data_IF_456246331297
#
_entry.id   IF_456246331297
#
_cell.length_a   1.000
_cell.length_b   1.000
_cell.length_c   1.000
_cell.angle_alpha   90.00
_cell.angle_beta   90.00
_cell.angle_gamma   90.00
#
_symmetry.space_group_name_H-M   'P 1'
#
loop_
_entity.id
_entity.type
_entity.pdbx_description
1 polymer ?
#
# COMPACT_ATOMS: atom_id res chain seq x y z
N UNK A 1 -20.57 20.30 -4.39
CA UNK A 1 -19.68 18.88 -4.25
C UNK A 1 -18.21 19.73 -3.79
N UNK A 2 -17.84 19.26 -3.09
CA UNK A 2 -16.60 19.56 -2.28
C UNK A 2 -15.38 19.12 -3.13
N UNK A 3 -14.42 19.85 -3.87
CA UNK A 3 -13.62 19.64 -4.89
C UNK A 3 -12.57 18.82 -4.03
N UNK A 4 -12.77 17.35 -3.89
CA UNK A 4 -11.78 16.55 -3.33
C UNK A 4 -10.51 16.51 -3.99
N UNK A 5 -10.58 17.11 -5.15
CA UNK A 5 -8.94 17.01 -6.09
C UNK A 5 -8.03 17.40 -5.48
N UNK A 6 -8.03 18.33 -4.72
CA UNK A 6 -6.79 19.11 -3.75
C UNK A 6 -6.93 18.78 -2.40
N UNK A 7 -6.48 17.47 -1.43
CA UNK A 7 -6.07 17.27 -0.28
C UNK A 7 -4.99 18.63 -0.03
N UNK A 8 -5.51 19.76 0.67
CA UNK A 8 -4.61 20.48 0.96
C UNK A 8 -3.55 19.33 1.94
N UNK A 9 -2.12 19.29 2.02
CA UNK A 9 -1.54 18.93 2.91
C UNK A 9 -1.02 19.99 4.37
N UNK A 10 -1.37 21.23 3.82
CA UNK A 10 -0.95 21.86 5.60
C UNK A 10 -1.62 21.32 6.75
N UNK A 11 -3.05 20.80 7.12
CA UNK A 11 -2.99 20.20 8.66
C UNK A 11 -2.46 19.15 8.41
N UNK A 12 -2.11 18.06 7.98
CA UNK A 12 -1.18 17.36 8.13
C UNK A 12 -0.15 17.29 8.20
N UNK A 13 0.92 18.43 7.67
CA UNK A 13 1.69 19.09 7.54
C UNK A 13 2.38 19.63 9.01
N UNK A 14 1.25 20.32 9.64
CA UNK A 14 1.28 21.29 10.74
C UNK A 14 1.47 19.88 12.53
N UNK A 15 0.85 18.92 11.94
CA UNK A 15 1.21 17.65 12.91
C UNK A 15 2.37 16.58 12.55
N UNK A 16 3.25 17.21 11.46
CA UNK A 16 4.70 16.52 11.18
C UNK A 16 3.93 15.32 10.29
N UNK A 17 3.32 15.31 9.53
CA UNK A 17 3.09 14.47 8.40
C UNK A 17 3.89 14.77 7.14
N UNK A 18 4.18 14.06 6.51
CA UNK A 18 5.51 14.57 4.81
C UNK A 18 4.41 13.58 3.56
N UNK A 19 4.10 14.68 2.54
CA UNK A 19 3.84 14.32 1.84
C UNK A 19 4.35 13.33 0.85
N UNK A 20 4.24 12.53 0.58
CA UNK A 20 5.06 11.01 0.09
C UNK A 20 4.65 10.41 -0.95
N UNK A 21 4.45 11.45 -2.33
CA UNK A 21 3.81 10.62 -3.51
C UNK A 21 4.36 9.57 -3.66
N UNK A 22 3.66 8.53 -4.56
CA UNK A 22 4.17 6.74 -4.62
C UNK A 22 3.72 6.78 -6.40
N UNK A 23 4.38 6.43 -6.98
CA UNK A 23 4.23 6.24 -8.59
C UNK A 23 2.53 5.56 -9.12
N UNK A 24 1.72 5.05 -8.24
CA UNK A 24 0.58 4.49 -8.18
C UNK A 24 -0.59 5.22 -7.74
N UNK A 25 0.07 6.07 -7.62
CA UNK A 25 -0.81 7.36 -6.52
C UNK A 25 -2.04 7.77 -7.42
N UNK A 26 -1.81 8.66 -8.15
CA UNK A 26 -3.09 9.26 -9.60
C UNK A 26 -4.15 8.26 -9.45
N UNK A 27 -3.32 6.57 -10.64
CA UNK A 27 -4.34 6.14 -11.12
C UNK A 27 -5.24 5.59 -9.77
N UNK A 28 -4.56 5.26 -8.37
CA UNK A 28 -5.40 4.99 -7.30
C UNK A 28 -6.54 5.90 -6.27
N UNK A 29 -6.11 7.13 -7.30
CA UNK A 29 -6.89 7.90 -6.60
C UNK A 29 -6.67 8.57 -5.32
N UNK A 30 -5.26 8.01 -4.51
CA UNK A 30 -4.84 7.61 -3.58
C UNK A 30 -3.57 9.07 -3.00
N UNK A 31 -3.62 9.42 -1.92
CA UNK A 31 -2.68 11.15 -1.36
C UNK A 31 -1.11 9.99 -0.48
N UNK A 32 -0.05 9.98 -0.90
CA UNK A 32 0.60 9.00 0.43
C UNK A 32 1.21 10.17 1.22
N UNK A 33 1.32 9.53 2.39
CA UNK A 33 2.28 10.64 3.41
C UNK A 33 2.73 9.88 4.41
N UNK A 34 4.09 10.13 4.90
CA UNK A 34 5.26 9.38 5.99
C UNK A 34 5.23 10.22 6.97
N UNK A 35 5.54 9.55 8.55
CA UNK A 35 5.73 10.15 9.23
C UNK A 35 6.93 8.90 10.00
N UNK A 36 8.44 9.70 10.82
CA UNK A 36 8.14 11.51 10.86
C UNK A 36 9.40 12.19 10.06
N UNK A 37 9.52 11.52 9.05
CA UNK A 37 10.32 11.55 7.63
C UNK A 37 10.21 10.44 6.49
N UNK A 38 10.44 10.97 5.43
CA UNK A 38 10.23 9.97 4.20
C UNK A 38 11.55 8.66 3.95
N UNK A 39 12.70 9.12 4.62
CA UNK A 39 13.61 8.05 4.23
C UNK A 39 13.46 7.22 5.49
N UNK A 40 13.13 7.53 7.25
CA UNK A 40 13.12 6.88 8.26
C UNK A 40 11.53 6.91 8.50
N UNK A 41 10.52 6.64 7.68
CA UNK A 41 8.87 6.47 8.42
C UNK A 41 8.81 5.59 9.10
N UNK A 42 8.29 5.55 10.35
CA UNK A 42 7.71 4.42 10.77
C UNK A 42 5.81 4.49 10.80
N UNK A 43 5.99 5.49 9.98
CA UNK A 43 3.81 5.52 9.62
C UNK A 43 3.66 5.61 8.37
N UNK A 44 2.73 4.93 7.73
CA UNK A 44 2.24 5.42 6.40
C UNK A 44 0.92 5.82 6.57
N UNK A 45 0.55 6.57 6.06
CA UNK A 45 -0.64 7.32 5.80
C UNK A 45 -1.35 7.25 4.15
N UNK A 46 -2.02 6.69 4.17
CA UNK A 46 -2.66 6.38 2.69
C UNK A 46 -4.54 7.21 3.15
N UNK A 47 -4.69 8.50 2.04
CA UNK A 47 -6.01 9.21 1.69
C UNK A 47 -6.06 8.56 0.98
N UNK A 48 -7.28 8.05 0.24
CA UNK A 48 -8.12 7.12 -0.67
C UNK A 48 -9.45 7.65 -0.82
N UNK A 49 -9.67 8.77 -2.00
CA UNK A 49 -11.09 8.47 -2.76
C UNK A 49 -12.11 7.67 -2.41
N UNK A 50 -13.30 7.68 -1.94
CA UNK A 50 -14.21 6.36 -1.46
C UNK A 50 -14.40 5.63 -2.74
N UNK A 51 -14.85 5.87 -3.50
CA UNK A 51 -15.20 5.45 -4.83
C UNK A 51 -14.02 4.89 -5.80
N UNK A 52 -13.15 5.01 -5.35
CA UNK A 52 -11.59 4.19 -5.63
C UNK A 52 -12.00 2.28 -6.07
N UNK A 53 -11.21 2.18 -6.66
CA UNK A 53 -11.08 1.00 -6.61
C UNK A 53 -10.00 0.42 -5.67
N UNK A 54 -8.97 1.44 -5.44
CA UNK A 54 -7.51 1.04 -4.71
C UNK A 54 -7.93 0.33 -2.99
N UNK A 55 -8.80 1.23 -2.52
CA UNK A 55 -8.93 0.71 -0.89
C UNK A 55 -9.45 -0.45 -0.64
N UNK A 56 -10.59 -1.08 -1.33
CA UNK A 56 -11.20 -2.04 -1.29
C UNK A 56 -10.10 -3.75 -1.89
N UNK A 57 -9.45 -3.43 -2.68
CA UNK A 57 -8.06 -4.51 -3.08
C UNK A 57 -7.35 -4.74 -2.09
N UNK A 58 -6.92 -3.27 -1.31
CA UNK A 58 -6.08 -3.81 -0.14
C UNK A 58 -6.50 -4.82 1.08
N UNK A 59 -8.01 -4.06 1.24
CA UNK A 59 -8.86 -4.84 2.69
C UNK A 59 -8.97 -5.99 2.08
N UNK A 60 -9.69 -6.38 1.08
CA UNK A 60 -9.35 -8.00 0.44
C UNK A 60 -8.29 -8.61 0.64
N UNK A 61 -6.89 -8.17 -0.20
CA UNK A 61 -5.89 -8.75 0.37
C UNK A 61 -5.56 -8.93 1.61
N UNK A 62 -5.59 -7.79 2.88
CA UNK A 62 -5.60 -8.26 3.98
C UNK A 62 -6.51 -9.19 4.58
N UNK A 63 -7.47 -9.27 4.82
CA UNK A 63 -8.69 -9.85 5.26
C UNK A 63 -8.16 -11.22 4.93
N UNK A 64 -7.90 -11.70 3.19
CA UNK A 64 -7.83 -12.64 2.56
C UNK A 64 -6.12 -13.24 3.59
N UNK A 65 -5.58 -12.72 3.50
CA UNK A 65 -4.09 -12.98 4.64
C UNK A 65 -4.79 -13.71 5.83
N UNK A 66 -5.03 -12.81 6.65
CA UNK A 66 -5.80 -13.10 7.79
C UNK A 66 -6.78 -14.69 7.85
N UNK A 67 -6.98 -14.80 6.84
CA UNK A 67 -8.07 -16.23 6.82
C UNK A 67 -7.41 -17.48 6.17
N UNK A 68 -5.45 -17.00 5.55
CA UNK A 68 -4.92 -17.98 5.00
C UNK A 68 -3.72 -17.97 5.42
N UNK A 69 -3.56 -18.47 6.90
CA UNK A 69 -2.35 -18.36 7.56
C UNK A 69 -0.84 -18.71 6.82
N UNK A 70 -1.22 -19.84 5.77
CA UNK A 70 0.01 -20.34 5.14
C UNK A 70 0.52 -19.12 4.13
N UNK A 71 -0.80 -18.32 3.86
CA UNK A 71 -0.11 -17.41 2.60
C UNK A 71 0.23 -16.30 2.98
N UNK A 72 0.00 -15.94 4.41
CA UNK A 72 0.50 -15.01 5.64
C UNK A 72 1.93 -15.33 5.50
N UNK A 73 2.27 -16.83 5.66
CA UNK A 73 3.52 -17.26 5.84
C UNK A 73 4.49 -17.02 4.97
N UNK A 74 3.71 -17.34 3.76
CA UNK A 74 4.70 -17.06 2.45
C UNK A 74 4.68 -15.83 2.39
N UNK A 75 4.06 -14.99 2.47
CA UNK A 75 3.97 -13.20 1.96
C UNK A 75 5.45 -12.95 3.32
N UNK A 76 5.16 -13.12 4.71
CA UNK A 76 6.17 -13.28 5.88
C UNK A 76 7.78 -13.59 4.91
N UNK A 77 7.86 -14.93 4.53
CA UNK A 77 9.27 -15.45 4.12
C UNK A 77 9.90 -14.44 2.79
N UNK A 78 8.84 -14.13 1.88
CA UNK A 78 9.28 -13.07 0.36
C UNK A 78 9.61 -11.68 1.54
N UNK A 79 8.74 -11.57 1.92
CA UNK A 79 9.70 -9.74 2.67
C UNK A 79 10.87 -10.23 3.07
N UNK A 80 11.12 -11.35 4.26
CA UNK A 80 12.15 -11.35 4.89
C UNK A 80 13.49 -11.61 3.68
N UNK A 81 12.96 -12.64 3.10
CA UNK A 81 13.99 -12.35 2.16
C UNK A 81 15.02 -11.00 1.53
N UNK A 82 13.99 -10.95 0.84
CA UNK A 82 13.82 -9.51 0.38
C UNK A 82 14.57 -8.14 0.77
N UNK A 83 14.19 -8.27 2.33
CA UNK A 83 14.86 -7.15 3.23
C UNK A 83 16.16 -7.71 3.28
N UNK A 84 17.02 -8.66 2.95
CA UNK A 84 18.39 -9.12 3.12
C UNK A 84 18.81 -8.64 1.85
N UNK A 85 18.38 -9.15 0.34
CA UNK A 85 18.51 -9.01 -1.05
C UNK A 85 18.20 -7.89 -1.48
N UNK A 86 17.21 -7.32 -1.19
CA UNK A 86 16.85 -6.26 -2.06
C UNK A 86 18.13 -4.90 -2.27
N UNK A 87 18.31 -4.10 -3.48
CA UNK A 87 19.15 -3.41 -3.30
C UNK A 87 18.67 -2.05 -2.98
N UNK A 88 17.41 -1.81 -3.46
CA UNK A 88 16.71 -0.61 -2.49
C UNK A 88 15.33 -0.61 -2.34
N UNK A 89 14.58 0.25 -1.93
CA UNK A 89 13.18 0.40 -1.94
C UNK A 89 12.36 -0.45 -3.39
N UNK A 90 12.49 0.29 -4.22
CA UNK A 90 11.91 0.27 -5.47
C UNK A 90 12.18 -1.39 -6.14
N UNK A 91 13.86 -1.86 -5.71
CA UNK A 91 13.55 -3.56 -5.57
C UNK A 91 12.92 -4.32 -4.84
N UNK A 92 12.80 -3.58 -3.59
CA UNK A 92 12.34 -4.80 -2.60
C UNK A 92 10.53 -4.50 -2.75
N UNK A 93 9.88 -3.29 -3.28
CA UNK A 93 8.36 -3.52 -3.86
C UNK A 93 8.47 -4.46 -4.73
N UNK A 94 9.09 -3.98 -6.03
CA UNK A 94 9.16 -4.96 -7.21
C UNK A 94 9.24 -6.45 -6.88
N UNK A 95 10.13 -6.66 -5.93
CA UNK A 95 10.05 -8.40 -5.72
C UNK A 95 9.15 -9.04 -5.24
N UNK A 96 7.84 -8.46 -4.20
CA UNK A 96 7.00 -8.56 -3.58
C UNK A 96 5.19 -8.83 -4.51
N UNK A 97 5.80 -7.56 -5.44
CA UNK A 97 4.25 -7.56 -6.11
C UNK A 97 4.00 -8.94 -7.12
N UNK A 98 4.75 -9.80 -7.71
CA UNK A 98 3.89 -10.90 -8.12
C UNK A 98 3.14 -12.05 -7.22
N UNK A 99 3.42 -12.02 -5.72
CA UNK A 99 2.94 -12.50 -5.01
C UNK A 99 1.43 -11.83 -4.74
N UNK A 100 1.82 -10.44 -4.72
CA UNK A 100 0.19 -9.61 -3.89
C UNK A 100 -0.50 -9.81 -5.15
N UNK A 101 -0.11 -9.92 -6.06
CA UNK A 101 -0.95 -9.87 -7.51
C UNK A 101 -1.84 -11.20 -7.71
N UNK A 102 -0.97 -12.02 -7.50
CA UNK A 102 -1.20 -13.56 -7.58
C UNK A 102 -2.32 -13.90 -6.78
N UNK A 103 -2.56 -13.65 -5.59
CA UNK A 103 -3.62 -13.47 -4.23
C UNK A 103 -4.64 -12.71 -4.29
N UNK A 104 -4.15 -11.60 -5.19
CA UNK A 104 -5.63 -10.60 -5.63
C UNK A 104 -5.94 -11.20 -6.95
N UNK A 105 -5.84 -12.21 -7.42
CA UNK A 105 -6.01 -12.84 -8.88
C UNK A 105 -7.20 -14.28 -8.01
N UNK A 106 -5.99 -14.66 -6.84
CA UNK A 106 -6.94 -15.85 -6.78
C UNK A 106 -8.48 -15.65 -5.76
N UNK A 107 -8.41 -14.38 -5.27
CA UNK A 107 -9.61 -13.92 -4.78
C UNK A 107 -10.65 -13.45 -5.65
N UNK A 108 -10.30 -13.27 -6.59
CA UNK A 108 -11.22 -12.45 -7.73
C UNK A 108 -11.80 -14.00 -8.76
N UNK A 109 -11.23 -14.86 -8.56
CA UNK A 109 -11.39 -16.36 -9.48
C UNK A 109 -12.58 -16.82 -8.18
N UNK A 110 -12.41 -16.51 -6.90
CA UNK A 110 -13.82 -17.41 -6.30
C UNK A 110 -14.87 -16.77 -6.29
N UNK A 111 -14.78 -15.96 -6.53
CA UNK A 111 -16.26 -14.95 -6.99
C UNK A 111 -17.14 -15.34 -8.02
N UNK A 112 -16.88 -16.45 -9.09
CA UNK A 112 -17.47 -17.03 -9.83
C UNK A 112 -18.26 -18.30 -9.57
#
# INVERSE_FOLDING_TARGET
MDDCTTITPLPLRAIGWLHAPEPSDENLLRWSFCYPSVELRTHHLHVVEHRSTGWPTWLAFRDHLRAHPELAGEYQRIKTELADTAADRPAYRAGKAPFIEAVLASITSSAA
#
